data_IF_896879666099
#
_entry.id   IF_896879666099
#
_cell.length_a   1.000
_cell.length_b   1.000
_cell.length_c   1.000
_cell.angle_alpha   90.00
_cell.angle_beta   90.00
_cell.angle_gamma   90.00
#
_symmetry.space_group_name_H-M   'P 1'
#
loop_
_entity.id
_entity.type
_entity.pdbx_description
1 polymer ?
#
# COMPACT_ATOMS: atom_id res chain seq x y z
N UNK A 1 -54.40 3.60 -1.21
CA UNK A 1 -53.01 3.50 -2.02
C UNK A 1 -52.42 1.99 -2.11
N UNK A 2 -52.21 1.96 -2.73
CA UNK A 2 -52.31 0.50 -4.06
C UNK A 2 -50.27 -0.32 -3.09
N UNK A 3 -51.10 -1.38 -2.77
CA UNK A 3 -49.87 -1.98 -1.84
C UNK A 3 -48.79 -2.32 -2.90
N UNK A 4 -47.52 -1.81 -2.64
CA UNK A 4 -46.19 -2.27 -3.70
C UNK A 4 -46.22 -3.83 -3.87
N UNK A 5 -45.80 -4.62 -5.09
CA UNK A 5 -45.38 -5.81 -5.21
C UNK A 5 -44.10 -6.18 -4.54
N UNK A 6 -43.88 -7.21 -3.95
CA UNK A 6 -42.45 -7.11 -3.45
C UNK A 6 -41.30 -7.12 -4.01
N UNK A 7 -41.67 -7.32 -5.46
CA UNK A 7 -40.67 -7.32 -6.79
C UNK A 7 -40.13 -5.55 -6.81
N UNK A 8 -41.81 -5.15 -6.79
CA UNK A 8 -41.19 -3.16 -6.86
C UNK A 8 -40.57 -2.63 -5.86
N UNK A 9 -40.99 -3.42 -4.88
CA UNK A 9 -40.11 -2.68 -3.32
C UNK A 9 -38.56 -3.19 -3.03
N UNK A 10 -38.45 -4.30 -3.41
CA UNK A 10 -36.48 -4.31 -3.66
C UNK A 10 -36.30 -3.78 -4.71
N UNK A 11 -36.95 -3.47 -6.22
CA UNK A 11 -36.00 -2.47 -6.77
C UNK A 11 -35.84 -1.14 -6.21
N UNK A 12 -37.19 -0.79 -5.98
CA UNK A 12 -37.16 0.75 -4.82
C UNK A 12 -36.25 0.96 -3.70
N UNK A 13 -35.71 -0.01 -3.00
CA UNK A 13 -34.31 -0.28 -2.32
C UNK A 13 -33.52 -0.23 -2.80
N UNK A 14 -32.99 -0.93 -3.59
CA UNK A 14 -31.78 -1.38 -4.58
C UNK A 14 -31.41 -0.19 -5.31
N UNK A 15 -32.45 0.78 -5.97
CA UNK A 15 -32.29 1.91 -6.08
C UNK A 15 -31.90 3.11 -5.40
N UNK A 16 -31.99 3.34 -4.09
CA UNK A 16 -31.94 3.96 -3.17
C UNK A 16 -30.35 3.76 -2.66
N UNK A 17 -30.21 2.69 -2.07
CA UNK A 17 -29.02 2.00 -2.23
C UNK A 17 -28.01 2.48 -3.06
N UNK A 18 -28.12 2.37 -4.26
CA UNK A 18 -27.75 2.38 -5.64
C UNK A 18 -27.34 3.80 -5.96
N UNK A 19 -28.21 4.94 -5.30
CA UNK A 19 -27.92 6.22 -5.41
C UNK A 19 -26.78 6.31 -3.93
N UNK A 20 -27.08 6.29 -3.11
CA UNK A 20 -26.46 6.54 -2.19
C UNK A 20 -24.57 6.24 -2.56
N UNK A 21 -24.38 4.88 -2.81
CA UNK A 21 -22.90 4.49 -3.12
C UNK A 21 -22.50 4.96 -4.68
N UNK A 22 -23.38 5.63 -5.48
CA UNK A 22 -23.00 6.62 -6.60
C UNK A 22 -22.25 7.59 -6.09
N UNK A 23 -23.31 8.08 -5.08
CA UNK A 23 -23.04 9.81 -4.68
C UNK A 23 -21.67 9.50 -4.05
N UNK A 24 -21.62 8.40 -2.94
CA UNK A 24 -19.67 8.66 -1.88
C UNK A 24 -18.77 7.85 -2.96
N UNK A 25 -19.30 7.41 -4.16
CA UNK A 25 -17.61 6.85 -4.53
C UNK A 25 -17.73 7.27 -5.84
N UNK A 26 -18.88 8.61 -6.30
CA UNK A 26 -18.19 8.84 -7.65
C UNK A 26 -17.14 9.83 -7.57
N UNK A 27 -16.65 10.00 -9.70
CA UNK A 27 -16.86 9.53 -10.23
C UNK A 27 -16.33 8.09 -10.74
N UNK A 28 -15.58 7.38 -9.64
CA UNK A 28 -14.62 5.94 -9.92
C UNK A 28 -15.69 4.88 -9.67
N UNK A 29 -17.23 5.12 -9.65
CA UNK A 29 -17.91 4.01 -9.00
C UNK A 29 -19.13 4.06 -9.81
N UNK A 30 -18.85 3.38 -11.16
CA UNK A 30 -20.48 2.94 -11.67
C UNK A 30 -21.12 2.36 -10.66
N UNK A 31 -22.72 2.27 -10.55
CA UNK A 31 -23.84 1.43 -10.06
C UNK A 31 -24.50 1.43 -11.04
N UNK A 32 -25.09 -0.14 -10.75
CA UNK A 32 -26.46 -0.79 -11.86
C UNK A 32 -27.07 -1.50 -11.22
N UNK A 33 -28.46 -1.32 -11.28
CA UNK A 33 -29.50 -1.92 -10.75
C UNK A 33 -30.29 -2.52 -11.73
N UNK A 34 -30.25 -4.14 -11.58
CA UNK A 34 -30.99 -4.92 -12.39
C UNK A 34 -32.11 -5.22 -12.10
N UNK A 35 -33.43 -5.41 -13.11
CA UNK A 35 -34.46 -6.28 -12.91
C UNK A 35 -34.05 -7.15 -13.21
N UNK A 36 -33.89 -8.95 -12.99
CA UNK A 36 -33.32 -9.99 -13.04
C UNK A 36 -35.21 -10.98 -13.94
N UNK A 37 -36.33 -10.49 -13.68
CA UNK A 37 -37.65 -10.65 -13.94
C UNK A 37 -37.64 -10.21 -15.17
N UNK A 38 -36.83 -9.26 -16.11
CA UNK A 38 -36.89 -8.64 -17.20
C UNK A 38 -35.83 -8.82 -18.10
N UNK A 39 -34.54 -10.12 -18.37
CA UNK A 39 -33.15 -9.77 -18.65
C UNK A 39 -33.34 -9.24 -20.21
N UNK A 40 -33.99 -9.24 -20.88
CA UNK A 40 -33.82 -8.37 -22.22
C UNK A 40 -33.81 -6.81 -22.05
N UNK A 41 -34.18 -6.39 -21.01
CA UNK A 41 -34.12 -4.95 -20.58
C UNK A 41 -34.14 -4.77 -18.83
N UNK A 42 -32.97 -5.38 -18.57
CA UNK A 42 -32.73 -5.92 -17.19
C UNK A 42 -32.11 -4.23 -16.64
N UNK A 43 -31.55 -3.28 -17.19
CA UNK A 43 -31.18 -2.10 -16.65
C UNK A 43 -32.15 -1.40 -16.40
N UNK A 44 -32.10 -1.50 -15.11
CA UNK A 44 -33.46 0.05 -14.46
C UNK A 44 -32.59 1.11 -14.30
N UNK A 45 -31.38 1.36 -13.86
CA UNK A 45 -30.74 2.17 -13.10
C UNK A 45 -29.49 2.24 -13.32
N UNK A 46 -28.88 3.38 -13.66
CA UNK A 46 -27.27 3.07 -14.02
C UNK A 46 -26.66 4.71 -13.87
N UNK A 47 -26.09 4.54 -12.43
CA UNK A 47 -24.98 5.99 -11.80
C UNK A 47 -23.45 5.54 -12.37
N UNK A 48 -23.00 6.89 -12.56
CA UNK A 48 -21.93 7.48 -12.91
C UNK A 48 -21.28 6.40 -14.28
N UNK A 49 -22.13 6.32 -15.00
CA UNK A 49 -21.81 5.18 -16.33
C UNK A 49 -20.51 5.53 -17.06
N UNK A 50 -19.50 4.64 -16.87
CA UNK A 50 -17.75 3.87 -16.95
C UNK A 50 -17.95 3.28 -17.96
N UNK A 51 -19.01 2.22 -17.87
CA UNK A 51 -18.87 0.85 -19.05
C UNK A 51 -19.81 1.46 -20.24
N UNK A 52 -20.22 2.70 -20.53
CA UNK A 52 -21.34 3.15 -21.54
C UNK A 52 -22.34 2.31 -21.77
N UNK A 53 -22.73 1.78 -21.24
CA UNK A 53 -24.29 1.21 -20.73
C UNK A 53 -25.45 2.09 -20.45
N UNK A 54 -26.75 1.72 -20.90
CA UNK A 54 -27.86 2.78 -20.86
C UNK A 54 -29.08 1.84 -19.71
N UNK A 55 -30.15 2.77 -19.55
CA UNK A 55 -31.23 2.25 -18.79
C UNK A 55 -31.98 1.55 -20.05
N UNK A 56 -32.12 0.24 -19.77
CA UNK A 56 -33.43 -0.59 -20.84
C UNK A 56 -31.86 -1.34 -21.23
N UNK A 57 -31.15 -1.72 -21.19
CA UNK A 57 -29.57 -2.54 -21.57
C UNK A 57 -29.81 -3.86 -21.14
N UNK A 58 -29.76 -4.99 -21.71
CA UNK A 58 -29.72 -6.47 -21.42
C UNK A 58 -29.22 -7.24 -20.07
N UNK A 59 -29.45 -7.71 -19.49
CA UNK A 59 -28.32 -8.49 -18.53
C UNK A 59 -27.26 -9.21 -18.69
N UNK A 60 -26.19 -8.83 -18.38
CA UNK A 60 -25.03 -9.85 -18.72
C UNK A 60 -24.77 -11.21 -18.36
N UNK A 61 -24.15 -12.00 -18.74
CA UNK A 61 -23.85 -13.20 -18.63
C UNK A 61 -23.97 -13.54 -16.94
N UNK A 62 -23.34 -12.98 -16.38
CA UNK A 62 -23.41 -13.15 -14.74
C UNK A 62 -24.77 -13.01 -14.13
N UNK A 63 -25.62 -11.67 -14.48
CA UNK A 63 -27.12 -12.08 -14.53
C UNK A 63 -28.02 -13.25 -14.96
N UNK A 64 -27.83 -13.56 -16.46
CA UNK A 64 -28.44 -14.56 -16.85
C UNK A 64 -28.04 -16.25 -16.08
N UNK A 65 -26.81 -16.20 -15.53
CA UNK A 65 -26.56 -17.54 -14.60
C UNK A 65 -27.16 -17.10 -13.45
N UNK A 66 -27.59 -16.46 -12.99
CA UNK A 66 -27.87 -16.04 -11.74
C UNK A 66 -29.34 -16.51 -11.89
N UNK A 67 -30.17 -15.94 -13.15
CA UNK A 67 -31.51 -16.43 -13.16
C UNK A 67 -31.74 -17.93 -13.48
N UNK A 68 -30.63 -18.37 -13.82
CA UNK A 68 -30.90 -19.94 -14.35
C UNK A 68 -30.45 -21.09 -13.15
N UNK A 69 -29.74 -20.42 -11.93
CA UNK A 69 -29.39 -21.27 -10.68
C UNK A 69 -30.34 -20.31 -9.40
N UNK A 70 -30.92 -20.65 -8.73
CA UNK A 70 -31.31 -20.47 -7.44
C UNK A 70 -30.08 -20.48 -6.90
N UNK A 71 -29.15 -21.40 -6.86
CA UNK A 71 -27.65 -21.77 -5.90
C UNK A 71 -27.11 -20.98 -6.41
N UNK A 72 -26.89 -20.01 -7.31
CA UNK A 72 -26.08 -19.28 -7.54
C UNK A 72 -25.47 -18.55 -6.13
N UNK A 73 -24.16 -17.83 -6.32
CA UNK A 73 -24.13 -17.16 -4.95
C UNK A 73 -24.31 -15.76 -5.04
N UNK A 74 -25.50 -15.67 -3.55
CA UNK A 74 -25.70 -14.41 -3.60
C UNK A 74 -24.89 -13.07 -3.91
N UNK A 75 -23.92 -13.13 -3.47
CA UNK A 75 -22.74 -11.89 -3.54
C UNK A 75 -21.44 -12.63 -4.20
N UNK A 76 -20.86 -12.02 -5.55
CA UNK A 76 -19.23 -11.73 -6.00
C UNK A 76 -18.60 -10.16 -5.59
N UNK A 77 -17.91 -10.74 -4.59
CA UNK A 77 -17.08 -9.64 -4.03
C UNK A 77 -15.51 -9.01 -5.35
N UNK A 78 -15.30 -8.03 -5.45
CA UNK A 78 -14.12 -7.73 -5.73
C UNK A 78 -13.33 -8.72 -6.95
N UNK A 79 -14.36 -9.11 -8.05
CA UNK A 79 -13.77 -9.81 -8.93
C UNK A 79 -13.28 -8.65 -10.12
N UNK A 80 -12.46 -9.23 -11.12
CA UNK A 80 -11.88 -8.42 -12.11
C UNK A 80 -13.21 -8.19 -13.11
N UNK A 81 -13.20 -7.40 -13.64
CA UNK A 81 -14.05 -7.17 -15.07
C UNK A 81 -13.80 -6.66 -16.35
N UNK A 82 -13.83 -6.11 -17.28
CA UNK A 82 -13.37 -5.43 -18.72
C UNK A 82 -14.30 -4.84 -19.06
N UNK A 83 -13.68 -3.47 -19.84
CA UNK A 83 -14.90 -2.54 -19.89
C UNK A 83 -14.50 -2.59 -21.90
N UNK A 84 -15.62 -2.20 -22.23
CA UNK A 84 -15.39 -2.19 -24.10
C UNK A 84 -14.33 -1.42 -24.48
N UNK A 85 -13.74 -0.73 -23.57
CA UNK A 85 -12.30 0.09 -24.24
C UNK A 85 -10.98 -0.36 -23.94
N UNK A 86 -11.42 -2.01 -22.94
CA UNK A 86 -10.16 -2.74 -22.26
C UNK A 86 -9.78 -1.87 -21.22
N UNK A 87 -9.97 -1.18 -20.56
CA UNK A 87 -9.82 -1.22 -18.60
C UNK A 87 -10.26 -2.07 -18.07
N UNK A 88 -9.86 -2.10 -17.18
CA UNK A 88 -9.84 -3.54 -16.22
C UNK A 88 -10.41 -2.45 -14.65
N UNK A 89 -11.44 -3.23 -14.36
CA UNK A 89 -12.67 -2.45 -13.00
C UNK A 89 -12.62 -3.74 -12.58
N UNK A 90 -12.55 -3.09 -11.13
CA UNK A 90 -13.06 -4.26 -9.74
C UNK A 90 -14.68 -4.30 -9.55
N UNK A 91 -15.35 -4.94 -9.75
CA UNK A 91 -16.82 -5.34 -10.12
C UNK A 91 -16.60 -6.58 -8.78
N UNK A 92 -18.33 -5.89 -7.99
CA UNK A 92 -18.89 -6.40 -6.98
C UNK A 92 -20.59 -6.52 -7.75
N UNK A 93 -20.89 -8.01 -7.58
CA UNK A 93 -22.61 -8.25 -7.80
C UNK A 93 -23.52 -9.16 -6.66
N UNK A 94 -24.60 -8.28 -6.21
CA UNK A 94 -24.99 -8.94 -5.49
C UNK A 94 -26.42 -9.03 -5.50
N UNK A 95 -27.18 -10.08 -5.72
CA UNK A 95 -28.13 -10.97 -6.04
C UNK A 95 -29.46 -10.94 -5.19
N UNK A 96 -30.28 -9.87 -5.44
CA UNK A 96 -31.76 -10.12 -4.11
C UNK A 96 -32.86 -10.78 -4.65
N UNK A 97 -33.05 -11.65 -4.14
CA UNK A 97 -33.83 -12.72 -3.57
C UNK A 97 -35.53 -12.19 -3.17
N UNK A 98 -36.39 -12.63 -3.75
CA UNK A 98 -37.81 -12.77 -3.20
C UNK A 98 -38.05 -13.88 -2.16
N UNK A 99 -39.00 -13.26 -1.79
CA UNK A 99 -39.54 -14.47 -0.56
C UNK A 99 -39.78 -16.21 -0.93
N UNK A 100 -39.65 -16.17 -2.12
CA UNK A 100 -39.94 -17.57 -2.84
C UNK A 100 -37.78 -18.09 -3.48
N UNK A 101 -37.52 -17.48 -2.77
CA UNK A 101 -35.77 -17.70 -3.04
C UNK A 101 -35.56 -17.46 -4.61
N UNK A 102 -36.39 -17.12 -5.46
CA UNK A 102 -35.56 -16.77 -6.46
C UNK A 102 -34.94 -15.54 -6.84
N UNK A 103 -33.80 -15.43 -7.82
CA UNK A 103 -33.53 -13.74 -7.87
C UNK A 103 -34.36 -12.82 -9.04
N UNK A 104 -34.56 -12.00 -8.05
CA UNK A 104 -35.53 -10.94 -9.09
C UNK A 104 -34.62 -9.45 -9.61
N UNK A 105 -33.48 -9.49 -8.51
CA UNK A 105 -33.13 -7.91 -9.31
C UNK A 105 -31.53 -8.29 -8.48
N UNK A 106 -30.27 -7.26 -8.89
CA UNK A 106 -29.03 -7.32 -8.75
C UNK A 106 -28.48 -5.86 -8.50
N UNK A 107 -27.81 -5.58 -7.82
CA UNK A 107 -26.96 -4.69 -7.98
C UNK A 107 -25.78 -5.13 -7.98
N UNK A 108 -24.92 -4.18 -8.98
CA UNK A 108 -23.89 -3.94 -9.45
C UNK A 108 -23.01 -2.91 -9.03
N UNK A 109 -21.56 -3.16 -8.64
CA UNK A 109 -20.74 -2.22 -8.45
C UNK A 109 -19.81 -2.00 -9.92
N UNK A 110 -18.88 -1.47 -10.64
CA UNK A 110 -17.58 -1.18 -11.13
C UNK A 110 -16.75 -0.14 -10.73
N UNK A 111 -16.15 -0.32 -10.26
CA UNK A 111 -14.83 0.58 -9.67
C UNK A 111 -13.51 1.04 -10.68
N UNK A 112 -13.49 1.95 -11.38
CA UNK A 112 -12.47 2.17 -12.21
C UNK A 112 -11.14 2.27 -10.90
N UNK A 113 -10.51 1.34 -11.41
CA UNK A 113 -9.19 1.62 -10.14
C UNK A 113 -7.70 2.02 -11.14
N UNK A 114 -7.86 2.62 -11.95
CA UNK A 114 -6.66 3.17 -13.02
C UNK A 114 -6.02 4.02 -12.62
N UNK A 115 -6.69 4.73 -11.63
CA UNK A 115 -5.93 6.22 -11.47
C UNK A 115 -5.52 5.76 -10.13
N UNK A 116 -6.09 5.18 -9.19
CA UNK A 116 -5.11 4.22 -8.16
C UNK A 116 -4.36 3.88 -8.54
N UNK A 117 -4.41 2.51 -9.16
CA UNK A 117 -3.17 1.62 -9.84
C UNK A 117 -2.36 2.59 -10.46
N UNK A 118 -2.41 3.99 -10.82
CA UNK A 118 -1.33 4.92 -11.49
C UNK A 118 -0.29 5.81 -9.81
N UNK A 119 -1.49 5.78 -9.47
CA UNK A 119 -1.08 6.72 -7.89
C UNK A 119 -0.13 5.68 -7.16
N UNK A 120 -0.61 4.59 -7.03
CA UNK A 120 0.35 3.18 -6.41
C UNK A 120 1.50 2.81 -7.09
N UNK A 121 1.42 2.89 -8.42
CA UNK A 121 3.10 2.67 -9.42
C UNK A 121 4.01 3.95 -8.97
N UNK A 122 3.21 5.19 -9.27
CA UNK A 122 3.89 6.16 -8.27
C UNK A 122 4.53 6.67 -7.26
N UNK A 123 3.98 6.26 -6.28
CA UNK A 123 4.12 5.92 -4.98
C UNK A 123 5.19 4.77 -4.60
N UNK A 124 4.73 4.09 -5.62
CA UNK A 124 6.18 2.55 -5.01
C UNK A 124 7.89 3.37 -5.46
N UNK A 125 7.68 3.67 -7.28
CA UNK A 125 9.15 4.16 -7.73
C UNK A 125 9.62 5.38 -6.65
N UNK A 126 8.25 6.36 -6.19
CA UNK A 126 8.87 7.48 -5.28
C UNK A 126 9.90 6.52 -4.13
N UNK A 127 9.49 5.82 -3.32
CA UNK A 127 9.91 4.90 -2.33
C UNK A 127 10.84 3.66 -2.80
N UNK A 128 10.95 3.68 -3.80
CA UNK A 128 11.95 2.67 -4.09
C UNK A 128 13.37 2.93 -3.93
N UNK A 129 14.09 2.05 -3.15
CA UNK A 129 15.41 2.41 -2.43
C UNK A 129 16.36 1.40 -3.57
N UNK A 130 16.90 1.79 -4.23
CA UNK A 130 18.25 0.82 -4.84
C UNK A 130 19.26 0.31 -3.81
N UNK A 131 19.81 -0.77 -4.11
CA UNK A 131 20.54 -1.34 -2.84
C UNK A 131 21.91 -1.54 -3.65
N UNK A 132 22.77 -0.08 -3.93
CA UNK A 132 23.65 0.17 -4.38
C UNK A 132 24.87 -0.56 -3.12
N UNK A 133 25.57 -1.80 -3.12
CA UNK A 133 26.80 -2.29 -2.59
C UNK A 133 27.88 -1.41 -2.35
N UNK A 134 27.81 -0.22 -2.70
CA UNK A 134 29.15 0.74 -2.47
C UNK A 134 29.21 1.70 -1.68
N UNK A 135 27.81 2.28 -1.28
CA UNK A 135 27.94 3.36 -0.57
C UNK A 135 26.99 3.27 0.99
N UNK A 136 27.59 3.55 1.97
CA UNK A 136 26.97 3.48 3.15
C UNK A 136 27.54 4.92 3.59
N UNK A 137 26.46 6.23 2.88
CA UNK A 137 26.43 7.26 3.37
C UNK A 137 25.60 7.56 4.94
N UNK A 138 26.25 8.43 5.39
CA UNK A 138 25.49 9.27 6.42
C UNK A 138 25.43 10.64 6.10
N UNK A 139 24.26 10.85 6.35
CA UNK A 139 23.45 12.39 5.89
C UNK A 139 24.58 12.99 6.61
N UNK A 140 24.31 12.78 8.38
CA UNK A 140 24.27 13.22 9.28
C UNK A 140 26.71 13.81 9.26
N UNK A 141 27.02 14.72 9.63
CA UNK A 141 28.30 14.90 9.65
C UNK A 141 28.81 14.47 11.24
N UNK A 142 29.57 13.60 10.83
CA UNK A 142 30.50 13.05 12.11
C UNK A 142 30.21 13.80 12.96
N UNK A 143 29.94 13.51 14.31
CA UNK A 143 30.36 14.42 15.61
C UNK A 143 31.39 13.69 16.54
N UNK A 144 31.76 14.48 17.31
CA UNK A 144 32.69 14.03 19.02
C UNK A 144 32.13 12.82 19.52
N UNK A 145 30.70 12.77 19.56
CA UNK A 145 30.43 11.78 20.31
C UNK A 145 30.85 10.14 19.02
N UNK A 146 30.43 10.47 17.81
CA UNK A 146 30.52 9.03 17.87
C UNK A 146 32.03 8.64 17.45
N UNK A 147 32.84 9.44 17.93
CA UNK A 147 34.09 8.72 18.42
C UNK A 147 34.18 8.11 19.41
N UNK A 148 33.67 8.47 20.64
CA UNK A 148 33.32 7.84 21.91
C UNK A 148 32.72 6.45 21.53
N UNK A 149 31.69 6.51 20.85
CA UNK A 149 31.05 5.35 20.77
C UNK A 149 31.48 4.24 20.04
N UNK A 150 32.03 4.76 18.56
CA UNK A 150 33.20 3.57 18.01
C UNK A 150 34.03 2.99 18.87
N UNK A 151 35.07 3.97 19.48
CA UNK A 151 35.76 3.64 20.39
C UNK A 151 35.24 2.37 21.55
N UNK A 152 34.18 2.71 21.86
CA UNK A 152 33.35 1.67 22.82
C UNK A 152 33.34 0.43 21.86
N UNK A 153 32.66 0.23 20.56
CA UNK A 153 31.54 -0.44 20.06
C UNK A 153 33.38 -1.62 19.57
N UNK A 154 34.22 -0.54 19.40
CA UNK A 154 35.38 -1.92 18.65
C UNK A 154 36.05 -2.17 19.89
N UNK A 155 36.18 -1.49 21.25
CA UNK A 155 36.76 -2.46 22.35
C UNK A 155 35.76 -3.75 22.81
N UNK A 156 34.53 -3.27 22.96
CA UNK A 156 33.69 -4.25 23.18
C UNK A 156 32.88 -5.92 22.50
N UNK A 157 33.70 -5.51 20.96
CA UNK A 157 33.63 -6.39 19.73
C UNK A 157 34.70 -7.24 20.21
N UNK A 158 35.50 -7.01 20.73
CA UNK A 158 37.07 -7.89 21.67
C UNK A 158 37.13 -8.35 22.75
N UNK A 159 35.80 -7.72 23.48
CA UNK A 159 35.32 -8.35 24.83
C UNK A 159 36.29 -7.58 25.62
N UNK A 160 36.78 -6.17 25.46
CA UNK A 160 37.56 -5.70 26.06
C UNK A 160 36.95 -4.03 26.72
N UNK A 161 37.17 -3.22 27.74
CA UNK A 161 37.38 -2.33 28.33
C UNK A 161 37.97 -1.27 26.90
N UNK A 162 37.84 0.04 26.40
CA UNK A 162 38.50 0.57 25.81
C UNK A 162 40.17 1.12 26.05
N UNK A 163 40.49 1.51 27.97
CA UNK A 163 41.39 1.31 28.24
C UNK A 163 41.91 0.10 27.96
N UNK A 164 41.64 -1.08 28.05
CA UNK A 164 42.33 -2.16 28.61
C UNK A 164 42.82 -2.52 26.96
N UNK A 165 42.98 -1.92 25.87
CA UNK A 165 43.26 -2.24 24.27
C UNK A 165 45.02 -2.10 24.25
N UNK A 166 45.46 -3.24 23.87
CA UNK A 166 47.07 -3.28 23.55
C UNK A 166 47.11 -2.16 22.34
N UNK A 167 48.56 -2.24 22.12
CA UNK A 167 49.17 -0.99 21.29
C UNK A 167 48.59 -1.43 19.91
N UNK A 168 48.77 -2.75 19.75
CA UNK A 168 48.53 -3.35 18.41
C UNK A 168 46.90 -2.71 17.70
N UNK A 169 46.13 -3.14 18.80
CA UNK A 169 44.82 -2.65 18.68
C UNK A 169 44.83 -1.49 18.60
N UNK A 170 45.30 -0.59 19.52
CA UNK A 170 45.10 1.06 19.19
C UNK A 170 45.33 1.65 17.94
N UNK A 171 47.00 0.82 17.23
CA UNK A 171 47.02 1.40 15.86
C UNK A 171 45.87 0.66 14.98
N UNK A 172 45.35 -0.29 15.20
CA UNK A 172 44.32 -0.75 14.32
C UNK A 172 43.00 0.27 14.08
N UNK A 173 42.71 0.47 15.79
CA UNK A 173 41.68 1.45 16.01
C UNK A 173 41.62 2.92 15.12
N UNK A 174 43.20 2.93 15.38
CA UNK A 174 43.41 4.46 14.72
C UNK A 174 43.02 4.68 13.79
N UNK A 175 43.33 3.49 12.37
CA UNK A 175 43.62 3.40 11.34
C UNK A 175 42.21 3.40 10.92
N UNK A 176 41.49 2.46 11.69
CA UNK A 176 39.99 2.96 11.11
C UNK A 176 39.30 4.30 11.35
N UNK A 177 39.51 4.59 12.54
CA UNK A 177 38.96 6.54 12.88
C UNK A 177 39.50 7.67 11.61
N UNK A 178 40.58 7.26 11.02
CA UNK A 178 41.26 8.10 10.01
C UNK A 178 39.98 7.44 9.05
N UNK A 179 40.37 6.52 8.51
CA UNK A 179 39.66 5.75 7.37
C UNK A 179 37.90 6.74 7.52
N UNK A 180 37.41 6.68 8.76
CA UNK A 180 36.07 7.24 8.66
C UNK A 180 35.96 8.61 8.89
N UNK A 181 37.05 9.46 8.88
CA UNK A 181 37.14 10.53 8.69
C UNK A 181 36.90 11.15 10.29
N UNK A 182 36.46 10.03 11.29
CA UNK A 182 36.50 10.92 12.78
C UNK A 182 37.70 11.98 13.06
N UNK A 183 39.08 11.34 12.62
CA UNK A 183 40.27 11.94 13.30
C UNK A 183 40.35 13.62 12.74
N UNK A 184 39.36 13.87 11.61
CA UNK A 184 39.49 15.35 11.19
C UNK A 184 38.82 16.35 12.09
N UNK A 185 37.76 15.77 12.73
CA UNK A 185 37.05 16.21 13.69
C UNK A 185 37.94 17.10 13.96
N UNK A 186 37.40 18.60 15.12
CA UNK A 186 37.93 19.47 15.88
C UNK A 186 37.69 18.64 17.23
N UNK A 187 39.33 18.58 17.90
CA UNK A 187 38.76 17.86 19.46
C UNK A 187 38.86 16.32 19.06
N UNK A 188 39.08 15.80 17.96
CA UNK A 188 39.07 13.93 17.96
C UNK A 188 40.39 13.70 19.08
N UNK A 189 41.42 14.30 18.79
CA UNK A 189 42.45 13.59 19.38
C UNK A 189 42.32 13.87 21.53
N UNK A 190 41.37 14.76 21.75
CA UNK A 190 41.14 14.92 23.46
C UNK A 190 40.33 13.65 23.31
N UNK A 191 39.20 13.66 22.35
CA UNK A 191 38.40 12.71 23.40
C UNK A 191 38.91 10.76 22.65
N UNK A 192 39.48 10.32 21.88
CA UNK A 192 40.40 9.70 21.72
C UNK A 192 41.37 9.85 23.11
N UNK A 193 41.84 10.41 23.23
CA UNK A 193 42.93 10.50 24.62
C UNK A 193 41.46 10.01 26.06
N UNK A 194 40.81 11.04 26.04
CA UNK A 194 40.16 10.26 26.95
C UNK A 194 39.27 9.21 27.09
N UNK A 195 38.83 8.44 26.14
CA UNK A 195 38.52 7.40 25.73
C UNK A 195 39.25 6.11 26.04
N UNK A 196 40.57 6.14 25.36
CA UNK A 196 41.60 5.55 25.88
C UNK A 196 41.98 5.59 26.89
N UNK A 197 42.25 6.32 27.51
CA UNK A 197 43.04 6.56 28.94
C UNK A 197 44.46 6.99 28.63
N UNK A 198 44.74 7.77 27.41
CA UNK A 198 45.95 7.74 27.07
C UNK A 198 46.50 9.45 27.14
N UNK A 199 47.76 9.83 27.07
CA UNK A 199 48.09 11.32 26.60
C UNK A 199 47.87 11.76 24.96
N UNK A 200 47.60 13.01 24.38
CA UNK A 200 47.45 13.36 23.36
C UNK A 200 48.66 12.92 22.87
N UNK A 201 50.28 13.04 23.41
CA UNK A 201 50.87 12.69 22.59
C UNK A 201 51.01 11.21 22.13
N UNK A 202 50.75 9.99 23.22
CA UNK A 202 50.42 8.79 22.89
C UNK A 202 49.38 8.85 21.49
N UNK A 203 48.21 9.21 21.48
CA UNK A 203 46.99 9.23 20.35
C UNK A 203 48.29 9.64 19.08
N UNK A 204 48.92 10.62 19.15
CA UNK A 204 49.96 10.49 17.79
C UNK A 204 50.95 9.40 17.66
N UNK A 205 51.34 8.72 19.01
CA UNK A 205 52.37 7.13 18.94
C UNK A 205 51.26 6.58 17.92
N UNK A 206 50.37 6.01 17.78
CA UNK A 206 49.73 5.07 17.53
C UNK A 206 48.70 5.75 16.32
N UNK A 207 48.76 6.57 15.70
CA UNK A 207 48.35 7.07 14.39
C UNK A 207 49.66 7.18 13.40
N UNK A 208 50.75 6.68 13.32
CA UNK A 208 52.05 6.64 13.08
C UNK A 208 51.81 4.92 12.51
#
# INVERSE_FOLDING_TARGET
>A
MTKLSEHDLLLREAAKIADALAETFAPICEVVVHDLTNPSHAIVKIENSISGRSIGDPATELGLARIADPGFPDKLVNYANTLSDGRVVKSTSIGLKDSAGAYVAAICLNVDVSYLNGMADYIRNLTAIEDVEAVSERIQAPRSDDITRFIRDYALARNKDPKSLNTDEKRDLMAELQEMGLMSLRGSVAEVSKALGTSRSGVYYYIR
#
